data_IF_709559790883
#
_entry.id   IF_709559790883
#
_cell.length_a   1.000
_cell.length_b   1.000
_cell.length_c   1.000
_cell.angle_alpha   90.00
_cell.angle_beta   90.00
_cell.angle_gamma   90.00
#
_symmetry.space_group_name_H-M   'P 1'
#
loop_
_entity.id
_entity.type
_entity.pdbx_description
1 polymer ?
#
# COMPACT_ATOMS: atom_id res chain seq x y z
N UNK A 1 -17.16 -6.86 13.92
CA UNK A 1 -16.69 -5.47 13.57
C UNK A 1 -16.51 -5.22 12.27
N UNK A 2 -17.14 -3.65 11.93
CA UNK A 2 -17.42 -3.26 10.45
C UNK A 2 -16.30 -2.97 9.75
N UNK A 3 -15.89 -4.25 8.83
CA UNK A 3 -14.56 -3.72 8.65
C UNK A 3 -14.58 -2.34 7.59
N UNK A 4 -14.47 -1.33 8.04
CA UNK A 4 -14.28 -0.50 7.28
C UNK A 4 -13.33 0.18 6.94
N UNK A 5 -13.09 -0.63 5.04
CA UNK A 5 -12.05 -0.63 4.22
C UNK A 5 -12.91 -0.50 3.13
N UNK A 6 -11.38 0.85 1.88
CA UNK A 6 -10.98 1.53 2.35
C UNK A 6 -11.29 3.06 2.79
N UNK A 7 -10.42 3.66 3.52
CA UNK A 7 -10.70 5.18 3.51
C UNK A 7 -9.38 5.45 2.99
N UNK A 8 -9.41 6.60 1.80
CA UNK A 8 -8.47 7.08 1.28
C UNK A 8 -8.13 8.30 1.84
N UNK A 9 -6.51 8.47 1.64
CA UNK A 9 -6.09 9.53 2.63
C UNK A 9 -5.64 11.06 1.49
N UNK A 10 -5.99 10.53 0.09
CA UNK A 10 -6.00 11.50 -0.99
C UNK A 10 -7.02 11.79 -1.71
N UNK A 11 -7.41 13.31 -2.29
CA UNK A 11 -8.61 13.54 -3.10
C UNK A 11 -8.65 12.89 -3.99
N UNK A 12 -10.01 12.52 -4.46
CA UNK A 12 -10.04 11.99 -6.04
C UNK A 12 -9.20 12.47 -7.39
N UNK A 13 -8.39 11.67 -7.64
CA UNK A 13 -7.71 12.17 -8.83
C UNK A 13 -8.85 11.94 -9.91
N UNK A 14 -8.54 12.85 -11.14
CA UNK A 14 -9.61 12.36 -12.95
C UNK A 14 -9.13 11.30 -13.23
N UNK A 15 -7.92 10.36 -13.03
CA UNK A 15 -7.68 9.58 -13.29
C UNK A 15 -8.68 8.20 -12.99
N UNK A 16 -8.85 7.88 -11.69
CA UNK A 16 -10.22 7.22 -11.94
C UNK A 16 -11.39 7.23 -12.27
N UNK A 17 -11.32 7.97 -13.40
CA UNK A 17 -12.54 8.06 -14.50
C UNK A 17 -11.84 7.68 -15.89
N UNK A 18 -10.35 8.00 -16.14
CA UNK A 18 -10.11 7.96 -17.16
C UNK A 18 -9.27 6.71 -17.49
N UNK A 19 -8.35 5.97 -16.50
CA UNK A 19 -7.44 4.98 -16.53
C UNK A 19 -8.62 3.81 -15.95
N UNK A 20 -8.40 2.84 -17.13
CA UNK A 20 -8.25 1.47 -16.90
C UNK A 20 -7.25 0.62 -15.44
N UNK A 21 -7.83 -0.63 -15.50
CA UNK A 21 -6.97 -1.38 -13.90
C UNK A 21 -5.86 -1.46 -14.71
N UNK A 22 -5.39 -1.89 -15.84
CA UNK A 22 -4.30 -2.18 -16.30
C UNK A 22 -3.34 -1.16 -16.39
N UNK A 23 -3.72 0.54 -17.12
CA UNK A 23 -3.18 1.23 -17.06
C UNK A 23 -2.62 2.31 -15.67
N UNK A 24 -3.78 1.84 -14.88
CA UNK A 24 -3.18 1.98 -13.32
C UNK A 24 -1.90 1.03 -12.77
N UNK A 25 -2.51 0.16 -12.88
CA UNK A 25 -0.87 -1.04 -12.73
C UNK A 25 0.22 -0.41 -13.32
N UNK A 26 0.54 -0.09 -14.80
CA UNK A 26 1.82 0.07 -15.45
C UNK A 26 2.25 1.29 -14.31
N UNK A 27 0.92 2.93 -14.32
CA UNK A 27 1.73 3.61 -13.99
C UNK A 27 2.25 3.13 -12.26
N UNK A 28 1.57 2.19 -11.25
CA UNK A 28 1.75 1.56 -10.33
C UNK A 28 3.64 1.59 -10.05
N UNK A 29 3.59 0.31 -11.62
CA UNK A 29 5.40 0.15 -11.42
C UNK A 29 5.73 1.60 -11.93
N UNK A 30 5.77 2.39 -12.26
CA UNK A 30 6.19 3.93 -12.79
C UNK A 30 6.77 4.32 -11.34
N UNK A 31 5.82 4.10 -10.02
CA UNK A 31 6.17 4.85 -8.62
C UNK A 31 7.24 4.26 -8.37
N UNK A 32 7.13 2.62 -8.41
CA UNK A 32 8.37 1.54 -7.69
C UNK A 32 9.42 2.08 -8.05
N UNK A 33 9.73 2.26 -9.34
CA UNK A 33 11.04 2.63 -10.20
C UNK A 33 11.66 3.81 -9.25
N UNK A 34 10.55 4.81 -9.23
CA UNK A 34 11.29 6.24 -8.86
C UNK A 34 11.42 6.09 -7.38
N UNK A 35 10.45 5.34 -6.75
CA UNK A 35 11.47 4.93 -5.16
C UNK A 35 12.25 4.13 -5.29
N UNK A 36 13.10 3.43 -5.88
CA UNK A 36 14.29 2.42 -6.47
C UNK A 36 15.11 3.97 -6.95
N UNK A 37 14.94 4.23 -7.58
CA UNK A 37 15.71 5.03 -8.48
C UNK A 37 16.14 6.56 -7.01
N UNK A 38 15.04 6.74 -6.42
CA UNK A 38 15.57 7.69 -4.92
C UNK A 38 16.29 6.84 -3.60
N UNK A 39 16.13 5.64 -3.67
CA UNK A 39 16.83 4.96 -2.80
C UNK A 39 18.34 4.90 -2.82
N UNK A 40 18.61 4.99 -4.50
CA UNK A 40 19.59 4.37 -5.21
C UNK A 40 20.77 5.53 -4.70
N UNK A 41 20.35 6.73 -5.11
CA UNK A 41 20.74 7.54 -5.08
C UNK A 41 21.24 8.44 -4.08
N UNK A 42 22.42 7.96 -3.72
CA UNK A 42 23.37 7.82 -2.37
C UNK A 42 23.76 9.60 -2.16
N UNK A 43 23.49 10.51 -2.70
CA UNK A 43 24.08 11.75 -2.98
C UNK A 43 22.36 12.26 -2.71
N UNK A 44 21.10 11.51 -2.95
CA UNK A 44 19.91 12.89 -2.67
C UNK A 44 19.19 13.01 -1.24
N UNK A 45 18.01 13.71 -1.70
CA UNK A 45 17.49 14.13 -0.04
C UNK A 45 16.27 12.93 0.17
N UNK A 46 17.07 12.48 1.30
CA UNK A 46 16.14 11.57 1.89
C UNK A 46 14.31 11.68 1.93
N UNK A 47 14.30 12.79 1.88
CA UNK A 47 13.02 13.69 1.55
C UNK A 47 12.39 13.28 0.13
N UNK A 48 12.79 12.79 -0.67
CA UNK A 48 12.73 12.45 -1.89
C UNK A 48 12.32 11.32 -1.84
N UNK A 49 12.98 9.93 -1.18
CA UNK A 49 12.19 8.73 -0.77
C UNK A 49 10.70 8.77 -0.20
N UNK A 50 11.08 9.66 0.60
CA UNK A 50 9.68 10.40 1.53
C UNK A 50 8.38 10.35 0.41
N UNK A 51 8.90 11.67 -0.14
CA UNK A 51 7.79 12.05 -1.30
C UNK A 51 7.60 10.60 -2.19
N UNK A 52 8.58 9.86 -2.76
CA UNK A 52 7.80 8.53 -4.29
C UNK A 52 6.97 7.74 -3.62
N UNK A 53 7.72 7.42 -1.77
CA UNK A 53 6.61 6.12 -1.19
C UNK A 53 5.03 7.24 -0.77
N UNK A 54 4.96 8.22 -0.65
CA UNK A 54 3.68 9.52 -1.03
C UNK A 54 3.33 8.91 -2.38
N UNK A 55 3.87 9.33 -3.32
CA UNK A 55 3.40 9.01 -4.31
C UNK A 55 2.83 7.76 -4.75
N UNK A 56 3.45 6.69 -4.24
CA UNK A 56 3.20 5.13 -4.67
C UNK A 56 2.26 5.12 -4.04
N UNK A 57 1.92 5.30 -2.83
CA UNK A 57 0.66 5.07 -1.94
C UNK A 57 -0.73 5.78 -2.62
N UNK A 58 -0.41 7.06 -2.85
CA UNK A 58 -1.60 7.90 -3.42
C UNK A 58 -2.24 7.01 -5.13
N UNK A 59 -1.26 6.34 -5.78
CA UNK A 59 -1.51 5.71 -7.13
C UNK A 59 -1.86 4.44 -6.77
N UNK A 60 -1.52 3.94 -5.58
CA UNK A 60 -2.38 2.74 -4.94
C UNK A 60 -4.08 2.78 -4.52
N UNK A 61 -4.07 4.22 -4.38
CA UNK A 61 -5.56 5.03 -3.51
C UNK A 61 -6.13 4.44 -4.66
N UNK A 62 -5.30 5.33 -5.73
CA UNK A 62 -6.08 5.43 -7.21
C UNK A 62 -6.97 4.48 -7.81
N UNK A 63 -5.93 3.60 -7.96
CA UNK A 63 -6.12 1.56 -8.13
C UNK A 63 -7.67 1.46 -7.35
N UNK A 64 -7.25 1.10 -6.22
CA UNK A 64 -8.73 0.82 -5.37
C UNK A 64 -10.03 1.80 -5.69
N UNK A 65 -9.78 2.85 -5.80
CA UNK A 65 -11.08 3.83 -6.28
C UNK A 65 -11.60 3.27 -7.76
N UNK A 66 -10.63 3.32 -8.81
CA UNK A 66 -10.97 2.76 -9.91
C UNK A 66 -11.89 1.43 -9.71
N UNK A 67 -10.94 0.34 -8.95
CA UNK A 67 -11.93 -1.38 -8.51
C UNK A 67 -12.83 -0.67 -7.70
N UNK A 68 -13.14 -0.13 -7.19
CA UNK A 68 -14.60 0.41 -6.46
C UNK A 68 -15.22 1.08 -7.48
N UNK A 69 -15.01 1.61 -9.00
CA UNK A 69 -16.20 2.44 -9.29
C UNK A 69 -16.25 1.24 -10.52
N UNK A 70 -15.72 0.32 -10.74
CA UNK A 70 -15.97 -1.28 -11.68
C UNK A 70 -16.83 -2.06 -11.03
N UNK A 71 -16.58 -2.10 -9.55
CA UNK A 71 -16.57 -3.61 -9.17
C UNK A 71 -17.69 -3.44 -7.60
N UNK A 72 -17.65 -2.31 -7.44
CA UNK A 72 -18.55 -1.61 -6.24
C UNK A 72 -17.60 -1.94 -5.13
N UNK A 73 -18.28 -0.99 -3.64
CA UNK A 73 -17.33 -0.41 -2.58
C UNK A 73 -17.29 -2.17 -1.81
N UNK A 74 -18.45 -3.13 -1.95
CA UNK A 74 -18.06 -3.99 -1.51
C UNK A 74 -17.54 -5.54 -2.02
N UNK A 75 -17.23 -5.05 -3.03
CA UNK A 75 -15.92 -5.89 -3.55
C UNK A 75 -14.65 -5.75 -3.19
N UNK A 76 -14.31 -4.63 -3.01
CA UNK A 76 -13.06 -4.08 -2.89
C UNK A 76 -12.65 -4.34 -1.34
N UNK A 77 -13.68 -4.03 -0.35
CA UNK A 77 -13.93 -4.77 0.84
C UNK A 77 -13.65 -5.99 1.36
N UNK A 78 -14.05 -6.66 0.54
CA UNK A 78 -13.86 -7.82 0.04
C UNK A 78 -13.00 -9.15 0.45
N UNK A 79 -11.84 -8.18 -0.63
CA UNK A 79 -10.72 -8.23 -0.99
C UNK A 79 -9.50 -7.96 0.06
N UNK A 80 -9.90 -7.10 0.16
CA UNK A 80 -9.15 -6.74 1.83
C UNK A 80 -9.19 -7.54 3.24
N UNK A 81 -10.18 -7.92 3.46
CA UNK A 81 -10.89 -8.79 4.56
C UNK A 81 -10.10 -10.33 4.00
N UNK A 82 -10.13 -10.86 2.58
CA UNK A 82 -9.22 -12.04 2.72
C UNK A 82 -7.67 -11.55 2.58
N UNK A 83 -7.20 -10.11 1.84
CA UNK A 83 -5.54 -10.44 2.44
C UNK A 83 -5.57 -10.70 3.98
N UNK A 84 -6.23 -9.74 5.04
CA UNK A 84 -6.35 -9.78 6.23
C UNK A 84 -6.56 -10.89 7.03
N UNK A 85 -7.49 -12.18 6.73
CA UNK A 85 -7.65 -13.22 6.84
C UNK A 85 -5.99 -13.61 6.66
N UNK A 86 -6.13 -14.26 5.58
CA UNK A 86 -5.07 -14.63 5.48
C UNK A 86 -3.58 -14.19 5.95
N UNK A 87 -3.45 -12.93 6.16
CA UNK A 87 -1.97 -12.40 6.65
C UNK A 87 -2.21 -12.95 8.34
N UNK A 88 -3.48 -13.28 9.00
CA UNK A 88 -3.85 -13.75 10.19
C UNK A 88 -3.37 -14.86 10.67
N UNK A 89 -3.97 -15.77 9.75
CA UNK A 89 -3.61 -16.89 9.46
C UNK A 89 -2.09 -17.89 9.28
N UNK A 90 -1.26 -16.53 9.14
CA UNK A 90 0.14 -16.63 9.18
C UNK A 90 0.99 -16.42 10.23
N UNK A 91 -0.18 -15.87 11.06
CA UNK A 91 0.79 -15.04 12.14
C UNK A 91 1.38 -13.67 12.58
N UNK A 92 1.19 -13.03 10.83
CA UNK A 92 2.12 -11.85 10.73
C UNK A 92 1.01 -10.70 11.62
N UNK A 93 0.80 -10.86 12.37
CA UNK A 93 0.31 -9.83 12.78
C UNK A 93 0.00 -10.11 14.73
N UNK A 94 0.60 -11.31 14.78
CA UNK A 94 0.87 -11.45 16.36
C UNK A 94 1.95 -10.45 16.93
N UNK A 95 1.98 -9.86 18.21
CA UNK A 95 2.68 -9.05 19.22
C UNK A 95 3.74 -10.06 19.00
N UNK A 96 5.26 -9.39 18.62
CA UNK A 96 6.77 -9.65 18.77
C UNK A 96 6.62 -9.87 19.91
N UNK A 97 7.86 -10.92 20.66
CA UNK A 97 8.28 -10.98 21.93
C UNK A 97 8.76 -9.66 22.37
N UNK A 98 8.94 -9.37 23.88
CA UNK A 98 9.47 -7.91 23.82
C UNK A 98 10.81 -7.96 23.33
N UNK A 99 11.26 -6.87 22.98
CA UNK A 99 12.86 -6.71 22.66
C UNK A 99 13.43 -7.38 23.74
N UNK A 100 13.48 -7.00 25.16
CA UNK A 100 14.21 -7.46 26.19
C UNK A 100 14.30 -9.31 26.24
N UNK A 101 13.21 -9.97 25.63
CA UNK A 101 13.53 -11.14 25.43
C UNK A 101 14.44 -11.82 24.77
N UNK A 102 15.40 -10.58 23.77
CA UNK A 102 15.60 -11.13 22.46
C UNK A 102 17.41 -11.35 22.80
N UNK A 103 17.66 -10.41 23.95
CA UNK A 103 19.30 -10.00 24.39
C UNK A 103 19.45 -11.07 24.84
N UNK A 104 18.81 -12.18 25.65
CA UNK A 104 18.65 -13.12 26.37
C UNK A 104 19.66 -14.46 26.13
N UNK A 105 19.29 -14.72 24.46
CA UNK A 105 19.82 -15.31 23.69
C UNK A 105 20.43 -15.74 23.13
N UNK A 106 21.63 -14.01 23.05
CA UNK A 106 22.88 -13.63 22.05
C UNK A 106 23.64 -13.72 23.39
N UNK A 107 23.64 -14.19 24.67
CA UNK A 107 24.74 -14.22 25.10
C UNK A 107 24.84 -15.69 26.12
#
# INVERSE_FOLDING_TARGET
>A
MSHNLPVYNFPETIFVRVNTGGQQLDHIMSEVMEVEEAVLDEDGPFDRIIEEMVDLTHSLETYWRIMEAQRGKKYVQKMFARVEAKNRARDYYSAPAPLSAREELSR
#
